data_IF_469378615615
#
_entry.id   IF_469378615615
#
_cell.length_a   1.000
_cell.length_b   1.000
_cell.length_c   1.000
_cell.angle_alpha   90.00
_cell.angle_beta   90.00
_cell.angle_gamma   90.00
#
_symmetry.space_group_name_H-M   'P 1'
#
loop_
_entity.id
_entity.type
_entity.pdbx_description
1 polymer ?
#
# COMPACT_ATOMS: atom_id res chain seq x y z
N UNK A 1 -7.13 -7.78 -23.53
CA UNK A 1 -6.75 -7.07 -22.68
C UNK A 1 -6.46 -5.78 -22.74
N UNK A 2 -7.19 -4.38 -22.30
CA UNK A 2 -6.37 -3.58 -22.60
C UNK A 2 -5.26 -3.04 -21.49
N UNK A 3 -4.51 -1.84 -22.14
CA UNK A 3 -3.30 -1.12 -21.26
C UNK A 3 -3.54 -1.27 -19.69
N UNK A 4 -4.92 -0.62 -19.12
CA UNK A 4 -5.06 -0.06 -17.79
C UNK A 4 -5.30 -1.38 -17.49
N UNK A 5 -6.02 -2.25 -17.83
CA UNK A 5 -6.53 -3.70 -17.38
C UNK A 5 -5.09 -4.15 -17.00
N UNK A 6 -4.14 -4.55 -18.11
CA UNK A 6 -2.93 -5.32 -18.01
C UNK A 6 -1.90 -4.45 -17.16
N UNK A 7 -1.87 -3.23 -16.70
CA UNK A 7 -1.41 -2.80 -15.75
C UNK A 7 -1.21 -2.65 -14.40
N UNK A 8 -2.74 -2.78 -13.99
CA UNK A 8 -3.41 -3.17 -12.54
C UNK A 8 -3.88 -4.42 -12.24
N UNK A 9 -3.27 -5.55 -12.94
CA UNK A 9 -2.94 -6.96 -12.91
C UNK A 9 -2.02 -7.77 -12.06
N UNK A 10 -2.19 -8.37 -11.50
CA UNK A 10 -1.15 -8.81 -10.61
C UNK A 10 -0.54 -9.82 -11.12
N UNK A 11 0.97 -9.62 -11.13
CA UNK A 11 1.57 -10.78 -11.39
C UNK A 11 2.21 -11.94 -10.32
N UNK A 12 1.85 -12.76 -10.98
CA UNK A 12 2.34 -14.30 -9.61
C UNK A 12 3.48 -14.02 -8.86
N UNK A 13 4.64 -13.51 -9.40
CA UNK A 13 6.11 -13.19 -8.79
C UNK A 13 5.72 -11.80 -8.17
N UNK A 14 5.35 -10.54 -8.83
CA UNK A 14 4.76 -9.36 -7.65
C UNK A 14 4.39 -10.40 -6.81
N UNK A 15 3.30 -10.55 -6.29
CA UNK A 15 2.29 -11.47 -5.45
C UNK A 15 3.15 -11.99 -3.92
N UNK A 16 4.52 -12.98 -4.65
CA UNK A 16 5.44 -13.75 -3.76
C UNK A 16 6.34 -12.79 -3.57
N UNK A 17 6.77 -11.71 -4.46
CA UNK A 17 7.84 -10.53 -3.29
C UNK A 17 6.94 -9.80 -2.10
N UNK A 18 5.54 -9.21 -2.75
CA UNK A 18 4.72 -8.79 -1.36
C UNK A 18 4.70 -9.33 -0.54
N UNK A 19 4.54 -10.83 -0.57
CA UNK A 19 4.06 -11.75 0.31
C UNK A 19 5.51 -11.85 1.20
N UNK A 20 6.41 -12.12 0.92
CA UNK A 20 8.18 -12.50 1.08
C UNK A 20 8.29 -10.92 1.95
N UNK A 21 7.69 -9.76 1.38
CA UNK A 21 8.23 -8.69 2.17
C UNK A 21 7.28 -8.33 3.49
N UNK A 22 6.37 -8.61 3.30
CA UNK A 22 5.28 -8.58 4.66
C UNK A 22 5.44 -10.08 5.33
N UNK A 23 6.58 -10.87 5.41
CA UNK A 23 6.69 -11.84 5.89
C UNK A 23 5.63 -13.23 5.93
N UNK A 24 4.75 -12.54 4.99
CA UNK A 24 3.16 -13.70 4.54
C UNK A 24 2.40 -13.58 5.50
N UNK A 25 2.57 -12.85 6.33
CA UNK A 25 1.40 -12.52 7.08
C UNK A 25 0.08 -11.09 6.65
N UNK A 26 -0.67 -11.29 7.22
CA UNK A 26 -1.52 -10.20 7.27
C UNK A 26 -0.78 -8.64 7.79
N UNK A 27 -0.52 -7.31 7.21
CA UNK A 27 -0.24 -6.34 7.87
C UNK A 27 -0.75 -5.48 8.56
N UNK A 28 -2.23 -6.30 9.04
CA UNK A 28 -3.18 -5.51 10.22
C UNK A 28 -3.29 -6.28 11.44
N UNK A 29 -3.25 -7.97 11.13
CA UNK A 29 -3.61 -9.05 12.11
C UNK A 29 -2.85 -9.54 12.35
N UNK A 30 -1.84 -9.80 11.58
CA UNK A 30 -0.73 -10.74 11.73
C UNK A 30 -1.16 -12.33 11.26
N UNK A 31 -2.20 -12.68 10.76
CA UNK A 31 -2.91 -14.16 10.64
C UNK A 31 -2.31 -14.03 9.50
N UNK A 32 -1.95 -15.39 8.69
CA UNK A 32 -1.57 -15.56 7.32
C UNK A 32 -2.60 -15.05 6.09
N UNK A 33 -1.81 -14.34 5.01
CA UNK A 33 -2.52 -13.51 4.11
C UNK A 33 -1.71 -13.67 2.51
N UNK A 34 -2.72 -13.03 1.78
CA UNK A 34 -2.07 -13.26 0.50
C UNK A 34 -1.93 -11.78 -0.01
N UNK A 35 -0.45 -11.82 -1.02
CA UNK A 35 -0.08 -10.25 -1.23
C UNK A 35 -0.87 -9.71 -2.51
N UNK A 36 -2.08 -9.59 -2.46
CA UNK A 36 -2.80 -9.25 -3.43
C UNK A 36 -3.90 -8.16 -2.98
N UNK A 37 -3.84 -6.96 -2.06
CA UNK A 37 -4.64 -6.58 -1.57
C UNK A 37 -4.09 -4.75 -2.44
N UNK A 38 -4.89 -4.17 -3.23
CA UNK A 38 -4.52 -2.90 -3.58
C UNK A 38 -4.52 -1.80 -2.38
N UNK A 39 -3.88 -0.73 -2.36
CA UNK A 39 -4.25 0.19 -1.49
C UNK A 39 -4.70 1.45 -2.50
N UNK A 40 -4.23 1.56 -3.50
CA UNK A 40 -5.19 2.13 -4.07
C UNK A 40 -5.85 1.19 -5.20
N UNK A 41 -7.34 1.19 -5.52
CA UNK A 41 -7.78 0.47 -5.64
C UNK A 41 -7.91 0.46 -7.16
N UNK A 42 -8.28 -1.06 -7.92
CA UNK A 42 -8.31 -1.58 -9.16
C UNK A 42 -9.34 -0.30 -9.89
N UNK A 43 -10.03 -0.10 -9.33
CA UNK A 43 -10.90 0.92 -9.74
C UNK A 43 -10.22 2.02 -10.07
N UNK A 44 -9.78 2.93 -9.70
CA UNK A 44 -9.77 3.88 -9.41
C UNK A 44 -8.18 3.66 -10.25
N UNK A 45 -7.80 3.06 -11.25
CA UNK A 45 -6.48 2.61 -11.42
C UNK A 45 -5.35 2.31 -10.63
N UNK A 46 -5.60 1.59 -9.48
CA UNK A 46 -4.16 0.99 -8.91
C UNK A 46 -3.39 0.12 -9.63
N UNK A 47 -2.60 0.50 -9.50
CA UNK A 47 -1.33 -0.41 -10.22
C UNK A 47 -0.95 -2.13 -9.43
N UNK A 48 -0.90 -2.85 -10.24
CA UNK A 48 -0.60 -4.47 -9.72
C UNK A 48 1.02 -4.30 -9.43
N UNK A 49 0.97 -3.85 -8.64
CA UNK A 49 3.04 -3.41 -8.35
C UNK A 49 3.05 -3.76 -7.01
N UNK A 50 4.24 -3.76 -6.53
CA UNK A 50 4.46 -4.47 -5.24
C UNK A 50 4.42 -3.06 -4.38
N UNK A 51 5.07 -1.84 -5.09
CA UNK A 51 4.22 -0.61 -4.33
C UNK A 51 2.73 -0.27 -4.19
N UNK A 52 2.19 -0.74 -4.50
CA UNK A 52 0.78 -0.44 -4.33
C UNK A 52 0.08 -2.02 -3.47
N UNK A 53 0.46 -2.67 -3.32
CA UNK A 53 -0.19 -3.70 -2.62
C UNK A 53 0.48 -4.58 -1.77
N UNK A 54 -0.16 -4.76 -0.57
CA UNK A 54 0.01 -5.24 0.54
C UNK A 54 -0.23 -6.63 0.78
N UNK A 55 -0.06 -7.39 1.94
CA UNK A 55 -0.20 -8.78 2.42
C UNK A 55 -1.66 -8.28 3.74
N UNK A 56 -2.78 -9.18 3.21
CA UNK A 56 -3.38 -8.94 4.00
C UNK A 56 -4.57 -10.45 3.58
N UNK A 57 -5.29 -11.08 5.23
CA UNK A 57 -6.21 -11.86 5.22
C UNK A 57 -7.14 -11.23 4.81
N UNK A 58 -8.19 -12.53 4.17
CA UNK A 58 -9.62 -11.83 3.40
C UNK A 58 -10.43 -11.04 4.37
N UNK A 59 -10.85 -11.25 5.98
CA UNK A 59 -11.16 -9.85 6.65
C UNK A 59 -10.29 -8.95 6.57
N UNK A 60 -9.60 -8.59 6.99
CA UNK A 60 -8.82 -7.72 6.83
C UNK A 60 -8.78 -6.74 5.42
N UNK A 61 -8.94 -7.43 4.19
CA UNK A 61 -8.59 -6.82 2.91
C UNK A 61 -10.33 -6.37 2.96
N UNK A 62 -11.20 -7.16 3.14
CA UNK A 62 -12.49 -6.81 3.09
C UNK A 62 -12.64 -5.66 3.72
N UNK A 63 -12.33 -5.02 5.43
CA UNK A 63 -12.41 -3.52 5.74
C UNK A 63 -11.47 -2.86 5.27
N UNK A 64 -10.54 -3.01 4.21
CA UNK A 64 -9.93 -1.97 3.60
C UNK A 64 -10.68 -1.77 2.78
N UNK A 65 -11.36 -2.76 1.80
CA UNK A 65 -12.43 -2.34 1.05
C UNK A 65 -13.56 -1.61 1.00
N UNK A 66 -14.34 -1.75 1.51
CA UNK A 66 -15.91 -1.95 1.95
C UNK A 66 -16.58 -1.35 2.93
N UNK A 67 -15.41 -0.63 4.12
CA UNK A 67 -16.30 -0.72 5.32
C UNK A 67 -15.94 1.11 5.81
N UNK A 68 -16.34 1.49 6.76
CA UNK A 68 -16.42 2.73 7.53
C UNK A 68 -15.02 2.72 8.42
N UNK A 69 -14.68 1.99 8.59
CA UNK A 69 -12.92 1.70 8.70
C UNK A 69 -12.01 1.71 7.61
N UNK A 70 -12.50 1.69 6.60
CA UNK A 70 -11.30 1.99 5.32
C UNK A 70 -10.26 2.82 5.52
N UNK A 71 -10.98 3.91 6.04
CA UNK A 71 -9.56 5.42 6.08
C UNK A 71 -8.58 4.57 7.32
N UNK A 72 -9.00 3.66 8.54
CA UNK A 72 -7.96 3.83 9.18
C UNK A 72 -6.65 2.49 8.98
N UNK A 73 -7.64 1.56 8.03
CA UNK A 73 -6.65 0.48 7.16
C UNK A 73 -6.19 1.11 6.55
N UNK A 74 -6.55 2.50 5.42
CA UNK A 74 -5.93 2.57 4.14
C UNK A 74 -4.59 3.27 4.82
N UNK A 75 -5.08 4.14 5.67
CA UNK A 75 -3.20 5.14 6.67
C UNK A 75 -2.28 3.89 7.18
N UNK A 76 -2.71 3.34 7.73
CA UNK A 76 -2.06 1.81 8.23
C UNK A 76 -1.00 1.27 6.68
N UNK A 77 -2.11 0.74 6.06
CA UNK A 77 -1.36 0.09 4.49
C UNK A 77 -0.80 1.43 4.49
N UNK A 78 -0.65 2.73 3.81
CA UNK A 78 0.04 3.55 3.58
C UNK A 78 0.96 3.75 4.67
N UNK A 79 1.51 3.88 5.27
CA UNK A 79 2.80 3.78 6.42
C UNK A 79 3.11 2.72 6.08
N UNK A 80 2.63 1.82 6.21
CA UNK A 80 3.27 0.49 5.91
C UNK A 80 4.48 0.74 4.39
N UNK A 81 3.70 0.73 3.45
CA UNK A 81 3.84 0.68 1.97
C UNK A 81 5.34 1.63 2.32
N UNK A 82 4.85 3.39 2.76
CA UNK A 82 6.23 4.48 2.78
C UNK A 82 7.40 3.73 3.66
N UNK A 83 7.78 3.19 4.59
CA UNK A 83 8.18 2.50 5.15
C UNK A 83 9.75 1.73 4.03
N UNK A 84 9.10 1.01 3.32
CA UNK A 84 9.69 0.16 2.44
C UNK A 84 10.15 1.19 1.04
N UNK A 85 9.25 2.30 0.92
CA UNK A 85 9.32 3.25 -0.36
C UNK A 85 8.85 4.76 0.38
N UNK A 86 9.90 5.24 0.40
CA UNK A 86 9.76 6.36 1.14
C UNK A 86 9.64 7.42 0.63
N UNK A 87 9.42 7.40 -1.11
CA UNK A 87 8.93 8.39 -1.83
C UNK A 87 7.42 8.09 -2.16
N UNK A 88 6.69 7.15 -1.36
CA UNK A 88 5.61 6.58 -2.27
C UNK A 88 4.67 7.47 -2.45
N UNK A 89 3.51 7.82 -3.17
CA UNK A 89 2.54 8.45 -3.45
C UNK A 89 1.41 7.66 -4.01
N UNK A 90 0.19 8.34 -3.71
CA UNK A 90 -1.01 7.48 -4.67
C UNK A 90 -1.20 8.18 -6.08
N UNK A 91 -0.57 8.68 -6.36
CA UNK A 91 -0.62 9.42 -7.93
C UNK A 91 0.91 7.89 -8.71
N UNK A 92 2.07 7.99 -7.79
CA UNK A 92 3.51 6.84 -8.17
C UNK A 92 2.79 5.82 -8.57
N UNK A 93 1.29 5.26 -7.91
CA UNK A 93 0.81 3.95 -8.07
C UNK A 93 -0.25 3.50 -8.70
N UNK A 94 -0.69 5.10 -9.42
CA UNK A 94 -2.22 4.57 -9.93
C UNK A 94 -1.62 5.45 -11.59
N UNK A 95 -2.50 4.16 -12.34
CA UNK A 95 -2.10 4.48 -13.89
C UNK A 95 -2.22 5.26 -14.13
N UNK A 96 -1.95 6.09 -15.42
CA UNK A 96 -1.86 7.15 -16.37
C UNK A 96 -1.85 6.91 -17.73
N UNK A 97 -2.40 6.99 -18.63
CA UNK A 97 -2.72 6.83 -20.02
C UNK A 97 -1.62 7.61 -20.34
N UNK A 98 -0.57 6.79 -21.26
CA UNK A 98 0.54 7.25 -21.73
C UNK A 98 1.95 7.75 -20.95
N UNK A 99 1.64 7.26 -20.14
CA UNK A 99 2.93 7.73 -18.66
C UNK A 99 2.94 6.09 -18.02
N UNK A 100 4.37 5.79 -18.41
CA UNK A 100 4.89 4.71 -17.98
C UNK A 100 5.04 4.48 -16.14
N UNK A 101 4.79 3.48 -15.77
CA UNK A 101 5.27 3.59 -14.36
C UNK A 101 6.49 3.81 -14.41
N UNK A 102 6.52 4.60 -12.92
CA UNK A 102 8.19 4.72 -12.53
C UNK A 102 9.05 3.06 -11.79
N UNK A 103 10.29 3.83 -12.67
CA UNK A 103 11.16 2.26 -12.40
C UNK A 103 11.67 2.66 -10.75
N UNK A 104 11.72 0.98 -10.18
CA UNK A 104 11.89 0.79 -9.42
C UNK A 104 13.58 1.95 -8.45
N UNK A 105 14.40 2.44 -9.69
CA UNK A 105 15.37 3.29 -8.74
C UNK A 105 14.92 4.52 -8.64
N UNK A 106 13.48 5.26 -9.19
CA UNK A 106 12.82 6.39 -9.11
C UNK A 106 12.25 6.22 -7.74
N UNK A 107 12.27 5.20 -6.58
CA UNK A 107 11.24 5.22 -5.59
C UNK A 107 12.25 4.91 -4.39
N UNK A 108 13.78 5.20 -4.89
CA UNK A 108 15.06 5.50 -3.74
C UNK A 108 15.59 6.60 -4.04
N UNK A 109 15.25 7.59 -5.23
CA UNK A 109 15.90 9.04 -5.30
C UNK A 109 15.79 9.90 -4.23
N UNK A 110 17.19 10.74 -4.25
CA UNK A 110 17.55 11.12 -2.78
C UNK A 110 16.46 12.18 -2.99
N UNK A 111 16.25 13.26 -4.11
CA UNK A 111 15.24 14.40 -4.05
C UNK A 111 13.84 14.06 -3.70
N UNK A 112 13.36 12.93 -4.40
CA UNK A 112 12.19 12.43 -3.90
C UNK A 112 12.18 12.36 -2.58
N UNK A 113 13.24 11.62 -1.96
CA UNK A 113 13.19 11.27 -0.10
C UNK A 113 13.05 12.72 0.21
N UNK A 114 14.17 13.83 0.32
CA UNK A 114 13.97 14.86 0.92
C UNK A 114 12.26 15.55 1.15
N UNK A 115 11.59 15.63 0.16
CA UNK A 115 10.38 15.63 -0.12
C UNK A 115 9.12 14.75 0.67
N UNK A 116 9.58 14.03 0.43
CA UNK A 116 9.24 12.43 1.36
C UNK A 116 8.94 12.58 2.89
N UNK A 117 10.32 12.97 3.58
CA UNK A 117 10.31 13.20 5.05
C UNK A 117 9.23 14.28 5.24
N UNK A 118 9.20 15.53 4.31
CA UNK A 118 7.56 16.46 4.54
C UNK A 118 6.55 15.58 5.34
N UNK A 119 6.02 14.99 3.96
CA UNK A 119 5.42 14.10 4.04
C UNK A 119 4.84 13.11 4.78
N UNK A 120 6.01 12.95 5.29
CA UNK A 120 5.72 11.18 6.49
C UNK A 120 5.61 12.11 7.82
N UNK A 121 6.07 13.36 7.95
CA UNK A 121 5.69 13.81 9.32
C UNK A 121 4.24 14.08 9.93
N UNK A 122 3.93 15.00 8.49
CA UNK A 122 2.22 15.17 8.56
C UNK A 122 1.53 13.75 8.66
N UNK A 123 1.86 12.65 8.20
CA UNK A 123 1.12 11.44 7.98
C UNK A 123 1.38 11.14 9.29
N UNK A 124 2.61 10.74 10.01
CA UNK A 124 2.76 10.33 11.82
C UNK A 124 1.66 11.51 12.41
N UNK A 125 1.91 12.47 12.24
CA UNK A 125 0.76 13.53 12.84
C UNK A 125 -0.74 13.03 12.83
N UNK A 126 -1.45 12.48 12.09
CA UNK A 126 -2.34 11.97 11.12
C UNK A 126 -2.50 10.83 11.98
N UNK A 127 -1.58 9.87 11.97
CA UNK A 127 -1.85 8.49 12.55
C UNK A 127 -1.57 8.37 14.13
N UNK A 128 -1.68 9.39 14.47
CA UNK A 128 -1.40 9.80 16.40
C UNK A 128 -2.97 9.51 16.28
N UNK A 129 -3.73 10.20 15.95
CA UNK A 129 -5.19 10.01 16.28
C UNK A 129 -6.29 8.88 15.89
N UNK A 130 -5.06 7.49 16.86
CA UNK A 130 -6.27 6.12 15.77
C UNK A 130 -7.58 6.29 16.03
N UNK A 131 -8.26 5.77 15.14
CA UNK A 131 -9.76 5.70 15.92
C UNK A 131 -10.05 5.00 17.56
N UNK A 132 -10.68 5.26 18.02
CA UNK A 132 -10.90 4.82 19.42
C UNK A 132 -11.49 3.36 19.66
N UNK A 133 -10.60 2.50 19.98
CA UNK A 133 -11.36 0.87 20.41
C UNK A 133 -10.37 0.22 19.34
N UNK A 134 -9.54 0.48 18.67
CA UNK A 134 -8.39 0.08 17.51
C UNK A 134 -7.38 -0.17 18.33
N UNK A 135 -6.90 -1.15 19.20
CA UNK A 135 -5.56 -0.99 19.83
C UNK A 135 -4.50 -2.03 19.50
N UNK A 136 -4.96 -3.00 18.67
CA UNK A 136 -4.17 -4.49 18.35
C UNK A 136 -2.83 -3.83 18.04
N UNK A 137 -2.29 -2.60 17.55
CA UNK A 137 -0.85 -2.29 17.70
C UNK A 137 -0.41 -1.84 18.59
N UNK A 138 -0.95 -1.58 19.41
CA UNK A 138 -0.37 -1.04 20.60
C UNK A 138 0.49 -2.43 21.67
N UNK A 139 -0.07 -3.29 21.75
CA UNK A 139 -0.07 -4.76 22.29
C UNK A 139 1.05 -5.17 21.83
N UNK A 140 1.91 -4.77 21.24
CA UNK A 140 3.04 -5.56 20.41
C UNK A 140 4.17 -5.14 21.20
#
# INVERSE_FOLDING_TARGET
>A
MNERTKACSIKPETKKRVEERDGGVCIFCHRPGKGEAHVVPRSHGGLGIEQNLITACRPCHNLLDNTVSRRWYLLVAIEHLKSFYPNWTPEAVTYKKGIKTKHFSDWTNKNLVNNTKAYLEEDKNRIKTKPQGITFFEGD
#
